data_IF_608163930278
#
_entry.id   IF_608163930278
#
_cell.length_a   1.000
_cell.length_b   1.000
_cell.length_c   1.000
_cell.angle_alpha   90.00
_cell.angle_beta   90.00
_cell.angle_gamma   90.00
#
_symmetry.space_group_name_H-M   'P 1'
#
loop_
_entity.id
_entity.type
_entity.pdbx_description
1 polymer ?
#
# COMPACT_ATOMS: atom_id res chain seq x y z
N UNK A 1 5.19 -16.60 18.57
CA UNK A 1 6.28 -15.96 17.65
C UNK A 1 7.33 -16.54 18.29
N UNK A 2 8.55 -16.66 17.49
CA UNK A 2 9.75 -16.90 18.26
C UNK A 2 10.78 -16.33 18.32
N UNK A 3 11.66 -15.78 19.22
CA UNK A 3 13.01 -15.07 19.20
C UNK A 3 14.01 -15.90 19.22
N UNK A 4 14.06 -17.46 18.82
CA UNK A 4 14.85 -18.66 18.71
C UNK A 4 15.48 -18.85 17.09
N UNK A 5 16.13 -17.72 16.50
CA UNK A 5 16.66 -17.87 15.31
C UNK A 5 18.12 -17.59 15.13
N UNK A 6 19.30 -17.95 15.70
CA UNK A 6 20.43 -18.11 16.03
C UNK A 6 20.58 -19.34 14.58
N UNK A 7 20.17 -20.41 14.87
CA UNK A 7 20.76 -21.17 13.68
C UNK A 7 20.06 -21.24 12.99
N UNK A 8 19.21 -19.87 11.89
CA UNK A 8 18.80 -19.24 10.88
C UNK A 8 19.63 -18.74 10.22
N UNK A 9 20.42 -17.44 11.67
CA UNK A 9 21.76 -16.48 10.97
C UNK A 9 22.63 -17.49 10.95
N UNK A 10 23.02 -18.33 11.42
CA UNK A 10 24.35 -19.63 11.19
C UNK A 10 24.30 -19.83 9.89
N UNK A 11 23.05 -20.34 9.33
CA UNK A 11 22.83 -20.73 7.97
C UNK A 11 22.77 -19.61 6.94
N UNK A 12 22.66 -18.30 7.48
CA UNK A 12 22.68 -17.25 6.64
C UNK A 12 23.44 -15.90 7.07
N UNK A 13 24.26 -16.06 7.02
CA UNK A 13 25.46 -14.67 7.86
C UNK A 13 25.16 -14.07 7.25
N UNK A 14 24.54 -13.45 6.08
CA UNK A 14 24.05 -12.33 5.89
C UNK A 14 22.91 -11.76 6.63
N UNK A 15 22.36 -12.26 7.58
CA UNK A 15 20.98 -12.05 8.20
C UNK A 15 20.99 -11.81 9.70
N UNK A 16 22.54 -11.29 9.56
CA UNK A 16 22.46 -10.78 10.99
C UNK A 16 21.57 -9.94 11.68
N UNK A 17 20.43 -9.10 11.51
CA UNK A 17 19.63 -8.07 11.92
C UNK A 17 18.59 -9.08 12.41
N UNK A 18 18.17 -10.25 12.04
CA UNK A 18 16.89 -10.96 12.20
C UNK A 18 16.78 -10.76 13.95
N UNK A 19 15.60 -10.66 14.00
CA UNK A 19 15.41 -10.93 15.66
C UNK A 19 14.13 -11.38 16.05
N UNK A 20 13.38 -12.71 14.86
CA UNK A 20 12.16 -13.51 15.20
C UNK A 20 11.41 -14.00 13.88
N UNK A 21 11.02 -15.26 14.56
CA UNK A 21 10.28 -15.98 13.69
C UNK A 21 8.79 -15.56 13.91
N UNK A 22 7.64 -15.04 13.27
CA UNK A 22 6.26 -15.04 13.33
C UNK A 22 5.26 -15.65 12.56
N UNK A 23 4.17 -16.28 12.97
CA UNK A 23 3.22 -17.21 12.63
C UNK A 23 1.89 -16.63 12.42
N UNK A 24 1.15 -16.71 11.61
CA UNK A 24 -0.46 -16.29 11.64
C UNK A 24 -0.90 -17.70 11.11
N UNK A 25 -2.22 -17.79 11.88
CA UNK A 25 -3.38 -18.71 11.20
C UNK A 25 -4.60 -18.14 10.45
N UNK A 26 -4.35 -18.44 9.71
CA UNK A 26 -5.91 -17.68 8.62
C UNK A 26 -6.93 -18.55 8.57
N UNK A 27 -8.04 -18.76 9.50
CA UNK A 27 -9.44 -19.37 9.41
C UNK A 27 -10.09 -18.82 7.41
N UNK A 28 -10.18 -19.60 7.03
CA UNK A 28 -11.08 -19.08 5.77
C UNK A 28 -12.27 -20.11 5.21
N UNK A 29 -13.19 -19.32 5.44
CA UNK A 29 -14.34 -20.45 5.59
C UNK A 29 -15.20 -20.08 3.67
N UNK A 30 -15.04 -20.90 3.17
CA UNK A 30 -15.79 -20.72 1.88
C UNK A 30 -17.23 -21.98 1.71
N UNK A 31 -18.47 -21.37 1.78
CA UNK A 31 -19.50 -21.96 1.58
C UNK A 31 -19.35 -23.27 2.48
N UNK A 32 -19.01 -23.28 3.44
CA UNK A 32 -19.34 -24.28 5.03
C UNK A 32 -17.88 -24.91 5.04
N UNK A 33 -17.12 -24.88 3.86
CA UNK A 33 -15.66 -25.29 3.94
C UNK A 33 -14.91 -24.72 4.77
N UNK A 34 -14.22 -24.83 5.95
CA UNK A 34 -13.32 -24.22 6.08
C UNK A 34 -12.09 -25.09 6.10
N UNK A 35 -11.12 -23.61 6.05
CA UNK A 35 -9.86 -23.89 5.83
C UNK A 35 -9.07 -23.48 6.25
N UNK A 36 -7.66 -23.48 6.96
CA UNK A 36 -6.80 -23.09 7.72
C UNK A 36 -5.41 -23.06 6.63
N UNK A 37 -4.73 -21.83 6.44
CA UNK A 37 -3.34 -21.28 5.95
C UNK A 37 -2.54 -20.99 7.30
N UNK A 38 -1.47 -21.43 7.46
CA UNK A 38 -0.21 -21.15 8.30
C UNK A 38 0.67 -20.63 7.41
N UNK A 39 1.25 -19.28 7.76
CA UNK A 39 1.74 -18.38 7.35
C UNK A 39 3.16 -18.06 8.50
N UNK A 40 4.69 -18.03 7.58
CA UNK A 40 5.97 -18.09 8.68
C UNK A 40 6.41 -16.70 7.91
N UNK A 41 6.83 -15.89 9.10
CA UNK A 41 7.21 -14.33 8.95
C UNK A 41 8.42 -14.47 9.29
N UNK A 42 9.45 -13.68 8.61
CA UNK A 42 10.89 -13.08 9.04
C UNK A 42 10.63 -11.87 8.92
N UNK A 43 10.90 -11.56 10.99
CA UNK A 43 11.05 -9.86 11.20
C UNK A 43 12.42 -9.41 11.85
N UNK A 44 12.38 -8.51 11.70
CA UNK A 44 14.00 -7.74 12.36
C UNK A 44 13.42 -6.74 13.73
N UNK A 45 11.59 -6.35 14.03
CA UNK A 45 11.47 -5.66 14.53
C UNK A 45 11.49 -6.08 16.09
N UNK A 46 11.20 -5.23 16.92
CA UNK A 46 10.98 -5.78 19.05
C UNK A 46 10.06 -6.70 18.89
N UNK A 47 10.40 -8.00 19.55
CA UNK A 47 9.34 -8.73 19.58
C UNK A 47 8.16 -8.25 20.67
N UNK A 48 7.47 -8.14 19.88
CA UNK A 48 5.68 -7.54 20.44
C UNK A 48 4.85 -8.08 19.34
N UNK A 49 3.76 -8.45 19.89
CA UNK A 49 2.76 -9.28 19.27
C UNK A 49 1.59 -8.19 18.63
N UNK A 50 1.61 -6.88 19.23
CA UNK A 50 0.62 -5.68 18.43
C UNK A 50 1.33 -5.38 17.33
N UNK A 51 2.59 -5.18 17.81
CA UNK A 51 3.34 -4.41 16.28
C UNK A 51 3.70 -5.74 15.02
N UNK A 52 3.71 -6.89 15.36
CA UNK A 52 3.62 -8.05 14.34
C UNK A 52 2.51 -7.93 13.83
N UNK A 53 1.06 -8.09 14.56
CA UNK A 53 -0.48 -8.62 13.85
C UNK A 53 -0.57 -7.03 13.09
N UNK A 54 0.39 -5.65 13.41
CA UNK A 54 -0.37 -4.86 12.39
C UNK A 54 1.17 -4.98 11.03
N UNK A 55 2.12 -4.74 11.21
CA UNK A 55 2.89 -5.03 10.32
C UNK A 55 2.66 -6.03 9.54
N UNK A 56 1.86 -7.68 9.83
CA UNK A 56 1.65 -8.78 8.83
C UNK A 56 0.19 -8.19 8.17
N UNK A 57 -1.18 -7.30 8.86
CA UNK A 57 -1.78 -6.57 8.61
C UNK A 57 -1.77 -5.95 6.86
N UNK A 58 -0.51 -4.61 7.36
CA UNK A 58 -0.24 -3.56 6.32
C UNK A 58 0.57 -4.30 5.57
N UNK A 59 1.37 -5.48 5.33
CA UNK A 59 2.01 -6.51 4.68
C UNK A 59 0.53 -6.83 3.38
N UNK A 60 -0.03 -7.26 4.28
CA UNK A 60 -1.45 -7.76 3.27
C UNK A 60 -2.16 -6.17 2.37
N UNK A 61 -2.17 -5.70 2.58
CA UNK A 61 -2.66 -4.23 2.17
C UNK A 61 -1.86 -3.79 0.83
N UNK A 62 -0.45 -3.96 1.06
CA UNK A 62 0.22 -4.05 -0.04
C UNK A 62 0.14 -4.76 -1.14
N UNK A 63 0.26 -6.22 -0.37
CA UNK A 63 -0.01 -7.40 -1.41
C UNK A 63 -1.48 -7.50 -2.34
N UNK A 64 -2.24 -6.71 -1.16
CA UNK A 64 -3.73 -6.49 -2.83
C UNK A 64 -3.86 -5.91 -3.04
N UNK A 65 -3.11 -4.64 -2.95
CA UNK A 65 -2.89 -3.33 -4.28
C UNK A 65 -2.21 -4.13 -5.03
N UNK A 66 -0.62 -4.92 -5.06
CA UNK A 66 -0.47 -5.65 -6.32
C UNK A 66 -1.63 -6.30 -7.01
N UNK A 67 -2.17 -7.35 -6.49
CA UNK A 67 -3.28 -8.36 -7.27
C UNK A 67 -4.13 -7.51 -7.70
N UNK A 68 -4.69 -6.46 -7.45
CA UNK A 68 -5.55 -5.17 -8.02
C UNK A 68 -4.72 -4.46 -9.35
N UNK A 69 -3.37 -4.33 -9.43
CA UNK A 69 -2.57 -3.54 -10.23
C UNK A 69 -2.69 -4.81 -11.54
N UNK A 70 -2.50 -5.78 -10.84
CA UNK A 70 -2.59 -6.87 -12.16
C UNK A 70 -3.54 -7.26 -12.45
N UNK A 71 -4.40 -7.48 -11.99
CA UNK A 71 -5.84 -7.92 -12.51
C UNK A 71 -6.86 -6.62 -13.29
N UNK A 72 -6.07 -5.36 -12.81
CA UNK A 72 -6.87 -3.87 -13.48
C UNK A 72 -6.10 -3.75 -14.82
N UNK A 73 -4.82 -3.54 -14.82
CA UNK A 73 -3.71 -2.74 -15.31
C UNK A 73 -2.81 -4.19 -16.11
N UNK A 74 -2.93 -5.52 -15.61
CA UNK A 74 -1.82 -6.27 -16.83
C UNK A 74 -0.63 -6.16 -16.19
N UNK A 75 -0.11 -5.47 -14.75
CA UNK A 75 1.03 -4.98 -14.37
C UNK A 75 1.94 -5.83 -15.16
N UNK A 76 1.83 -7.32 -14.64
CA UNK A 76 2.65 -8.31 -15.19
C UNK A 76 3.08 -8.81 -16.42
N UNK A 77 1.99 -8.70 -17.30
CA UNK A 77 2.36 -8.35 -18.83
C UNK A 77 2.94 -7.51 -19.68
N UNK A 78 3.08 -6.71 -18.94
CA UNK A 78 4.56 -5.41 -19.18
C UNK A 78 5.58 -5.83 -19.54
N UNK A 79 6.44 -5.80 -20.39
CA UNK A 79 7.53 -5.58 -21.26
C UNK A 79 8.72 -4.45 -20.96
N UNK A 80 8.08 -3.45 -20.01
CA UNK A 80 9.00 -2.37 -20.34
C UNK A 80 10.67 -2.70 -19.76
N UNK A 81 11.13 -2.39 -20.80
CA UNK A 81 12.89 -3.02 -20.58
C UNK A 81 13.56 -1.59 -19.62
N UNK A 82 12.74 -0.37 -20.19
CA UNK A 82 13.50 0.78 -19.63
C UNK A 82 13.15 1.27 -17.77
N UNK A 83 13.71 0.77 -17.03
CA UNK A 83 13.72 1.29 -15.89
C UNK A 83 12.85 2.68 -15.15
N UNK A 84 13.70 3.60 -15.97
CA UNK A 84 12.67 5.36 -15.78
C UNK A 84 11.37 4.96 -16.30
N UNK A 85 10.89 4.34 -17.43
CA UNK A 85 9.91 4.32 -17.82
C UNK A 85 8.65 3.35 -16.89
N UNK A 86 9.04 2.18 -16.70
CA UNK A 86 8.38 1.14 -15.51
C UNK A 86 8.18 2.09 -14.43
N UNK A 87 9.02 2.46 -13.79
CA UNK A 87 8.83 3.77 -12.62
C UNK A 87 7.93 3.98 -12.82
N UNK A 88 7.84 5.34 -13.81
CA UNK A 88 6.68 6.21 -14.04
C UNK A 88 5.21 5.05 -14.50
N UNK A 89 5.66 4.25 -15.14
CA UNK A 89 3.99 4.17 -15.36
C UNK A 89 3.88 3.01 -14.18
N UNK A 90 4.23 2.42 -13.61
CA UNK A 90 4.14 1.74 -12.03
C UNK A 90 3.23 2.97 -10.98
N UNK A 91 3.68 4.61 -10.60
CA UNK A 91 3.67 5.17 -10.32
C UNK A 91 1.78 6.04 -10.64
N UNK A 92 2.30 6.03 -12.34
CA UNK A 92 0.71 6.07 -12.74
C UNK A 92 -0.51 5.47 -12.44
N UNK A 93 -0.03 3.89 -11.89
CA UNK A 93 -1.00 2.81 -12.02
C UNK A 93 -1.54 3.21 -10.94
N UNK A 94 -0.84 3.30 -10.15
CA UNK A 94 -1.52 3.49 -8.62
C UNK A 94 -1.94 4.80 -8.49
N UNK A 95 -1.55 5.73 -8.76
CA UNK A 95 -2.63 6.95 -8.87
C UNK A 95 -3.81 6.86 -9.34
N UNK A 96 -4.29 6.22 -10.40
CA UNK A 96 -5.36 5.96 -11.10
C UNK A 96 -6.03 5.09 -10.39
N UNK A 97 -5.46 3.73 -9.89
CA UNK A 97 -6.08 3.19 -8.82
C UNK A 97 -6.68 3.74 -7.91
N UNK A 98 -6.09 4.80 -7.09
CA UNK A 98 -6.22 5.46 -5.76
C UNK A 98 -7.88 6.30 -6.21
N UNK A 99 -7.66 7.20 -7.80
CA UNK A 99 -9.06 7.20 -7.94
C UNK A 99 -10.04 6.84 -8.13
N UNK A 100 -9.85 5.43 -9.11
CA UNK A 100 -10.39 4.75 -8.86
C UNK A 100 -11.70 4.30 -7.51
N UNK A 101 -10.41 4.17 -6.27
CA UNK A 101 -11.03 3.86 -5.04
C UNK A 101 -11.99 4.94 -4.79
N UNK A 102 -11.76 6.58 -4.70
CA UNK A 102 -12.10 7.45 -4.49
C UNK A 102 -13.35 8.07 -4.92
N UNK A 103 -13.55 7.99 -6.17
CA UNK A 103 -14.31 8.11 -7.37
C UNK A 103 -15.68 7.75 -7.02
N UNK A 104 -17.27 7.98 -6.78
CA UNK A 104 -18.30 7.91 -6.78
C UNK A 104 -18.74 7.69 -8.08
N UNK A 105 -19.64 6.64 -8.54
CA UNK A 105 -20.39 5.93 -9.52
C UNK A 105 -21.22 6.01 -9.43
N UNK A 106 -22.34 6.17 -10.19
CA UNK A 106 -24.34 6.20 -10.22
C UNK A 106 -24.55 4.63 -10.15
N UNK A 107 -23.82 3.93 -10.60
CA UNK A 107 -24.23 2.58 -10.48
C UNK A 107 -23.16 2.05 -8.90
N UNK A 108 -24.00 1.47 -8.02
CA UNK A 108 -23.34 1.01 -7.17
C UNK A 108 -22.58 -0.62 -7.65
N UNK A 109 -21.32 -0.98 -6.73
CA UNK A 109 -21.37 -2.32 -7.26
C UNK A 109 -19.67 -2.56 -8.04
N UNK A 110 -19.70 -1.63 -9.05
CA UNK A 110 -19.01 -1.89 -10.46
C UNK A 110 -17.84 -2.45 -10.11
N UNK A 111 -17.09 -3.02 -10.82
CA UNK A 111 -16.19 -3.95 -11.13
C UNK A 111 -14.97 -3.47 -11.57
N UNK A 112 -13.89 -3.15 -11.16
CA UNK A 112 -12.84 -2.15 -11.34
C UNK A 112 -12.55 -1.97 -13.05
N UNK A 113 -12.91 -3.23 -13.58
CA UNK A 113 -12.17 -2.84 -14.86
C UNK A 113 -13.68 -2.20 -15.59
N UNK A 114 -14.67 -2.49 -15.03
CA UNK A 114 -16.35 -1.46 -15.65
C UNK A 114 -16.25 -0.04 -15.04
N UNK A 115 -15.32 0.46 -13.98
CA UNK A 115 -15.53 1.67 -13.40
C UNK A 115 -14.01 2.74 -14.61
N UNK A 116 -13.38 1.32 -14.69
CA UNK A 116 -11.63 2.17 -15.73
C UNK A 116 -12.67 2.19 -16.73
N UNK A 117 -13.51 1.43 -17.75
CA UNK A 117 -14.10 1.52 -18.71
C UNK A 117 -15.01 2.48 -19.12
N UNK A 118 -15.30 2.81 -17.76
CA UNK A 118 -16.72 3.89 -17.80
C UNK A 118 -15.74 5.40 -17.56
N UNK A 119 -15.11 5.63 -17.03
CA UNK A 119 -13.86 7.16 -16.72
C UNK A 119 -13.39 7.14 -18.20
N UNK A 120 -13.12 6.24 -18.90
CA UNK A 120 -12.53 6.05 -20.92
C UNK A 120 -13.51 6.98 -21.35
N UNK A 121 -15.00 6.51 -21.30
CA UNK A 121 -16.16 7.43 -21.68
C UNK A 121 -16.45 8.33 -21.35
N UNK A 122 -16.65 8.79 -20.20
CA UNK A 122 -16.87 9.73 -19.54
C UNK A 122 -15.93 10.66 -18.75
N UNK A 123 -14.64 10.72 -19.35
CA UNK A 123 -13.44 11.68 -19.09
C UNK A 123 -13.47 12.70 -18.38
N UNK A 124 -14.41 13.50 -19.46
CA UNK A 124 -14.67 15.20 -19.21
C UNK A 124 -15.49 15.45 -17.89
N UNK A 125 -16.30 14.61 -17.38
CA UNK A 125 -17.55 14.64 -16.22
C UNK A 125 -16.71 14.34 -15.00
N UNK A 126 -15.48 13.91 -14.89
CA UNK A 126 -14.63 13.62 -14.06
C UNK A 126 -13.61 14.20 -13.44
N UNK A 127 -12.61 14.73 -14.57
CA UNK A 127 -11.38 15.70 -14.63
C UNK A 127 -11.45 16.48 -13.54
N UNK A 128 -12.42 17.59 -14.13
CA UNK A 128 -12.72 19.05 -13.59
C UNK A 128 -12.84 18.47 -12.30
N UNK A 129 -13.77 17.91 -11.76
CA UNK A 129 -14.17 17.57 -10.24
C UNK A 129 -12.99 16.81 -9.27
N UNK A 130 -12.36 16.25 -9.93
CA UNK A 130 -11.06 15.08 -9.36
C UNK A 130 -9.72 16.40 -9.25
N UNK A 131 -9.29 16.39 -10.50
CA UNK A 131 -8.36 17.80 -10.24
C UNK A 131 -8.44 19.14 -9.28
N UNK A 132 -9.99 19.09 -9.13
CA UNK A 132 -10.23 20.38 -8.02
C UNK A 132 -10.02 19.55 -6.56
N UNK A 133 -10.48 18.33 -6.47
CA UNK A 133 -10.05 17.75 -5.03
C UNK A 133 -8.21 17.54 -4.97
N UNK A 134 -7.55 16.84 -6.09
CA UNK A 134 -6.42 17.04 -5.99
C UNK A 134 -5.81 18.23 -5.46
N UNK A 135 -5.82 19.99 -6.36
CA UNK A 135 -5.88 21.04 -5.92
C UNK A 135 -5.61 21.63 -4.56
N UNK A 136 -7.35 21.00 -4.08
CA UNK A 136 -7.63 20.86 -2.33
C UNK A 136 -6.57 20.34 -1.42
N UNK A 137 -6.46 18.98 -2.01
CA UNK A 137 -5.99 18.52 -0.93
C UNK A 137 -4.12 18.83 -0.89
N UNK A 138 -3.71 19.06 -2.15
CA UNK A 138 -2.13 19.78 -2.24
C UNK A 138 -2.11 21.05 -1.21
N UNK A 139 -3.13 21.72 -1.59
CA UNK A 139 -3.32 23.32 -0.67
C UNK A 139 -3.15 23.08 0.66
N UNK A 140 -4.32 22.33 1.05
CA UNK A 140 -4.30 21.59 2.84
C UNK A 140 -2.86 21.37 3.05
N UNK A 141 -2.35 20.37 2.23
CA UNK A 141 -1.19 19.63 2.80
C UNK A 141 0.29 20.65 3.16
N UNK A 142 0.29 21.57 2.12
CA UNK A 142 0.58 23.00 2.10
C UNK A 142 0.52 23.83 2.77
N UNK A 143 -0.85 24.01 3.31
CA UNK A 143 -1.08 24.95 4.68
C UNK A 143 -0.55 23.89 6.10
N UNK A 144 -1.00 22.59 6.16
CA UNK A 144 -0.39 21.83 7.26
C UNK A 144 1.06 21.84 7.71
N UNK A 145 2.18 21.56 6.22
CA UNK A 145 3.24 21.89 6.31
C UNK A 145 3.62 23.21 7.04
N UNK A 146 3.04 24.39 6.36
CA UNK A 146 3.48 25.36 6.80
C UNK A 146 3.17 25.89 8.45
N UNK A 147 2.14 25.03 8.83
CA UNK A 147 1.77 24.93 10.12
C UNK A 147 2.53 24.49 11.02
N UNK A 148 3.28 23.32 10.32
CA UNK A 148 4.02 22.57 11.36
C UNK A 148 5.25 22.77 11.03
N UNK A 149 5.83 23.62 10.13
CA UNK A 149 7.44 24.67 10.39
C UNK A 149 7.62 26.12 10.94
N UNK A 150 6.19 26.60 11.29
CA UNK A 150 6.08 27.60 11.77
C UNK A 150 5.91 27.91 13.67
N UNK A 151 5.39 26.31 13.58
CA UNK A 151 5.54 25.65 15.07
C UNK A 151 6.71 25.09 16.18
N UNK A 152 7.62 25.19 15.11
CA UNK A 152 9.17 24.41 14.95
C UNK A 152 10.39 25.50 15.22
N UNK A 153 9.59 26.61 14.75
CA UNK A 153 10.68 28.11 14.96
C UNK A 153 10.20 28.67 15.84
N UNK A 154 10.92 28.09 17.23
CA UNK A 154 11.37 29.01 18.31
C UNK A 154 12.41 29.88 18.02
N UNK A 155 12.20 31.57 18.46
CA UNK A 155 13.24 32.40 18.07
C UNK A 155 14.25 31.92 18.75
N UNK A 156 15.71 32.21 18.15
CA UNK A 156 17.14 32.02 18.91
C UNK A 156 17.32 32.78 19.82
N UNK A 157 16.91 32.68 21.26
CA UNK A 157 17.05 34.06 21.82
C UNK A 157 18.62 34.10 21.55
N UNK A 158 19.54 35.13 21.49
CA UNK A 158 20.79 35.87 21.15
C UNK A 158 21.11 36.01 22.61
N UNK A 159 21.31 35.04 23.79
CA UNK A 159 22.38 35.79 24.61
C UNK A 159 23.42 34.50 24.86
#
# INVERSE_FOLDING_TARGET
>A
MSSDVKWLCQNHPKWHKLRGIGMTRNTIDRDGITSQDVRYFIFNFKLDVMTFCHSVRGHWSAESMHWLLDVVYREDHHQTLDKRAAFNLNLIRKMCLYFLKVMVFSKKDLSYRCKQRYISVHLEDYLETEVRKVISLTGYLFKADTKAQKKFDIPLDNR
#
